data_IF_484639785321
#
_entry.id   IF_484639785321
#
_cell.length_a   1.000
_cell.length_b   1.000
_cell.length_c   1.000
_cell.angle_alpha   90.00
_cell.angle_beta   90.00
_cell.angle_gamma   90.00
#
_symmetry.space_group_name_H-M   'P 1'
#
loop_
_entity.id
_entity.type
_entity.pdbx_description
1 polymer ?
#
# COMPACT_ATOMS: atom_id res chain seq x y z
N UNK A 1 -23.48 -15.02 42.52
CA UNK A 1 -22.12 -13.86 42.05
C UNK A 1 -21.45 -14.59 40.97
N UNK A 2 -21.48 -13.97 39.72
CA UNK A 2 -21.38 -15.17 38.74
C UNK A 2 -19.66 -14.66 38.66
N UNK A 3 -18.64 -15.22 39.17
CA UNK A 3 -17.25 -14.56 39.32
C UNK A 3 -16.58 -15.50 38.19
N UNK A 4 -16.07 -14.14 37.51
CA UNK A 4 -15.03 -14.53 36.21
C UNK A 4 -13.82 -14.99 37.32
N UNK A 5 -13.62 -16.29 36.83
CA UNK A 5 -12.27 -16.35 37.74
C UNK A 5 -11.01 -15.87 37.72
N UNK A 6 -10.90 -15.64 36.04
CA UNK A 6 -9.78 -15.23 35.40
C UNK A 6 -9.18 -15.44 34.32
N UNK A 7 -8.35 -14.60 33.45
CA UNK A 7 -8.09 -14.74 32.37
C UNK A 7 -6.71 -15.66 32.32
N UNK A 8 -6.42 -16.07 33.59
CA UNK A 8 -5.65 -17.74 33.83
C UNK A 8 -6.49 -18.67 33.41
N UNK A 9 -7.50 -18.88 33.91
CA UNK A 9 -8.38 -20.46 34.14
C UNK A 9 -8.88 -20.94 32.60
N UNK A 10 -8.88 -19.97 31.55
CA UNK A 10 -9.33 -19.78 30.04
C UNK A 10 -8.10 -20.58 29.26
N UNK A 11 -6.76 -20.34 30.06
CA UNK A 11 -5.32 -20.74 29.46
C UNK A 11 -4.86 -22.43 30.22
N UNK A 12 -5.00 -22.40 31.19
CA UNK A 12 -5.17 -23.68 32.20
C UNK A 12 -6.52 -24.65 31.74
N UNK A 13 -7.35 -24.52 31.04
CA UNK A 13 -8.32 -25.35 30.34
C UNK A 13 -7.38 -26.34 29.53
N UNK A 14 -6.59 -26.12 29.20
CA UNK A 14 -5.49 -26.93 27.99
C UNK A 14 -5.61 -26.99 26.83
N UNK A 15 -6.94 -26.45 26.30
CA UNK A 15 -6.86 -26.73 24.50
C UNK A 15 -8.07 -25.79 24.23
N UNK A 16 -8.83 -25.27 24.56
CA UNK A 16 -10.25 -24.52 23.80
C UNK A 16 -9.10 -22.79 23.50
N UNK A 17 -8.53 -22.14 24.72
CA UNK A 17 -8.20 -21.16 24.31
C UNK A 17 -7.32 -21.12 23.01
N UNK A 18 -6.11 -22.25 22.84
CA UNK A 18 -5.11 -21.99 21.72
C UNK A 18 -5.10 -22.23 20.00
N UNK A 19 -7.40 -22.65 20.30
CA UNK A 19 -8.27 -23.14 18.92
C UNK A 19 -8.64 -21.54 18.34
N UNK A 20 -8.98 -20.83 19.86
CA UNK A 20 -9.51 -19.74 19.44
C UNK A 20 -8.55 -18.92 19.03
N UNK A 21 -7.49 -18.65 20.13
CA UNK A 21 -6.40 -17.20 19.40
C UNK A 21 -5.83 -18.12 18.10
N UNK A 22 -5.55 -19.37 18.05
CA UNK A 22 -5.06 -20.01 16.59
C UNK A 22 -6.06 -19.34 15.54
N UNK A 23 -7.75 -19.30 15.50
CA UNK A 23 -8.66 -19.21 14.76
C UNK A 23 -8.33 -17.40 14.53
N UNK A 24 -8.25 -16.66 15.44
CA UNK A 24 -7.98 -15.52 15.59
C UNK A 24 -6.44 -15.08 14.87
N UNK A 25 -5.77 -15.14 15.02
CA UNK A 25 -4.18 -15.35 14.54
C UNK A 25 -4.28 -15.50 13.13
N UNK A 26 -5.02 -16.85 12.98
CA UNK A 26 -4.70 -17.08 11.09
C UNK A 26 -5.67 -16.07 10.84
N UNK A 27 -6.94 -15.71 10.88
CA UNK A 27 -7.49 -14.93 10.17
C UNK A 27 -6.94 -13.53 10.18
N UNK A 28 -6.13 -12.91 11.44
CA UNK A 28 -5.35 -11.86 11.21
C UNK A 28 -4.22 -11.80 10.47
N UNK A 29 -3.26 -13.02 9.78
CA UNK A 29 -2.36 -13.11 8.74
C UNK A 29 -3.27 -13.63 7.58
N UNK A 30 -4.41 -13.55 7.51
CA UNK A 30 -4.73 -13.55 6.24
C UNK A 30 -5.05 -12.40 5.63
N UNK A 31 -5.80 -11.25 7.14
CA UNK A 31 -5.93 -10.14 6.65
C UNK A 31 -4.50 -9.49 5.79
N UNK A 32 -3.89 -9.60 7.03
CA UNK A 32 -2.38 -8.72 6.83
C UNK A 32 -1.69 -8.94 5.37
N UNK A 33 -1.80 -10.79 5.50
CA UNK A 33 -1.37 -10.65 3.91
C UNK A 33 -2.00 -10.13 2.76
N UNK A 34 -3.04 -10.15 3.06
CA UNK A 34 -4.50 -9.72 1.51
C UNK A 34 -3.92 -7.93 1.76
N UNK A 35 -3.67 -7.23 3.08
CA UNK A 35 -3.39 -6.08 2.96
C UNK A 35 -1.88 -5.40 2.10
N UNK A 36 -0.77 -6.47 2.77
CA UNK A 36 0.30 -6.34 2.09
C UNK A 36 0.57 -6.29 0.82
N UNK A 37 -0.02 -7.46 0.20
CA UNK A 37 -0.47 -7.28 -1.34
C UNK A 37 -1.41 -6.72 -1.94
N UNK A 38 -2.44 -5.83 -1.63
CA UNK A 38 -3.14 -4.67 -2.18
C UNK A 38 -1.47 -3.75 -1.84
N UNK A 39 -1.13 -3.21 -0.60
CA UNK A 39 0.09 -2.47 -0.91
C UNK A 39 1.02 -2.42 -1.55
N UNK A 40 1.26 -3.53 -2.14
CA UNK A 40 2.64 -3.68 -2.92
C UNK A 40 1.58 -3.66 -4.34
N UNK A 41 0.87 -3.56 -4.48
CA UNK A 41 -0.13 -3.87 -5.61
C UNK A 41 -0.02 -2.17 -6.28
N UNK A 42 -0.58 -1.56 -5.32
CA UNK A 42 -0.60 0.30 -5.30
C UNK A 42 0.86 0.45 -5.21
N UNK A 43 2.17 -0.17 -5.06
CA UNK A 43 3.11 0.99 -5.43
C UNK A 43 3.65 0.62 -6.60
N UNK A 44 3.27 -0.75 -7.40
CA UNK A 44 3.84 -0.70 -8.71
C UNK A 44 3.15 -0.17 -9.42
N UNK A 45 1.45 0.30 -9.49
CA UNK A 45 0.26 1.19 -10.15
C UNK A 45 0.98 2.69 -9.84
N UNK A 46 1.18 3.16 -8.93
CA UNK A 46 1.43 4.38 -8.50
C UNK A 46 3.05 4.73 -8.89
N UNK A 47 3.98 3.69 -9.08
CA UNK A 47 5.11 4.08 -9.74
C UNK A 47 5.03 4.46 -11.25
N UNK A 48 4.19 3.49 -11.62
CA UNK A 48 3.84 3.64 -13.01
C UNK A 48 3.41 4.73 -13.57
N UNK A 49 2.18 5.65 -12.81
CA UNK A 49 1.81 7.12 -13.03
C UNK A 49 2.32 7.44 -12.77
N UNK A 50 3.77 8.00 -12.25
CA UNK A 50 4.15 8.84 -11.53
C UNK A 50 5.31 9.29 -12.63
N UNK A 51 6.18 7.91 -13.22
CA UNK A 51 6.62 7.87 -14.49
C UNK A 51 5.93 8.66 -15.66
N UNK A 52 4.84 8.18 -16.15
CA UNK A 52 3.96 8.79 -16.99
C UNK A 52 3.80 10.45 -17.13
N UNK A 53 3.96 10.98 -15.86
CA UNK A 53 3.67 12.32 -15.68
C UNK A 53 4.97 12.84 -15.50
N UNK A 54 5.91 12.25 -15.38
CA UNK A 54 7.54 13.33 -15.61
C UNK A 54 7.80 13.47 -17.42
N UNK A 55 7.54 12.04 -18.12
CA UNK A 55 7.80 12.26 -19.84
C UNK A 55 6.61 13.08 -20.23
N UNK A 56 5.35 13.55 -19.94
CA UNK A 56 4.40 14.17 -20.85
C UNK A 56 4.55 15.94 -20.33
N UNK A 57 4.88 15.69 -19.16
CA UNK A 57 5.45 17.61 -18.77
C UNK A 57 6.83 17.53 -19.60
N UNK A 58 7.60 16.77 -20.06
CA UNK A 58 9.03 17.30 -20.01
C UNK A 58 8.72 17.56 -22.15
N UNK A 59 7.37 16.90 -22.55
CA UNK A 59 7.12 17.10 -23.84
C UNK A 59 6.57 18.53 -24.18
N UNK A 60 5.49 18.85 -22.91
CA UNK A 60 4.74 19.78 -23.08
C UNK A 60 5.83 21.13 -23.02
N UNK A 61 6.79 21.14 -22.10
CA UNK A 61 7.89 21.98 -21.77
C UNK A 61 9.11 22.43 -23.22
N UNK A 62 9.04 21.23 -24.02
CA UNK A 62 9.94 21.48 -25.28
C UNK A 62 9.40 21.60 -26.08
N UNK A 63 7.94 21.29 -26.50
CA UNK A 63 7.08 22.21 -27.61
C UNK A 63 7.28 23.41 -27.08
N UNK A 64 6.80 23.87 -26.27
CA UNK A 64 6.56 25.55 -26.18
C UNK A 64 8.15 25.89 -26.16
N UNK A 65 9.18 25.79 -26.11
CA UNK A 65 10.65 25.87 -26.52
C UNK A 65 11.66 26.22 -27.42
N UNK A 66 10.64 25.12 -28.22
CA UNK A 66 10.92 24.84 -30.06
C UNK A 66 10.47 25.74 -30.64
N UNK A 67 9.24 26.52 -30.37
CA UNK A 67 8.61 27.38 -31.37
C UNK A 67 8.79 29.08 -31.31
N UNK A 68 9.90 29.10 -30.45
CA UNK A 68 10.61 30.65 -30.94
C UNK A 68 11.48 30.19 -32.28
N UNK A 69 11.20 30.55 -33.50
CA UNK A 69 12.37 30.58 -34.38
C UNK A 69 13.44 31.79 -34.32
N UNK A 70 13.91 31.97 -33.58
CA UNK A 70 15.29 32.18 -34.05
C UNK A 70 15.21 33.31 -35.15
N UNK A 71 14.43 34.11 -35.66
CA UNK A 71 13.97 34.69 -36.74
C UNK A 71 15.12 35.85 -36.51
N UNK A 72 16.12 36.33 -37.12
CA UNK A 72 16.97 37.75 -37.19
C UNK A 72 17.54 38.38 -36.13
N UNK A 73 18.56 37.28 -36.25
CA UNK A 73 19.67 38.15 -36.64
C UNK A 73 20.31 38.64 -37.78
N UNK A 74 20.86 39.17 -38.08
CA UNK A 74 20.82 40.40 -39.73
C UNK A 74 19.66 40.83 -40.26
N UNK A 75 19.57 42.01 -40.34
CA UNK A 75 20.66 42.93 -40.69
C UNK A 75 20.42 44.81 -40.41
#
# INVERSE_FOLDING_TARGET
MAQWESWSAFWDMGGAAFFVWGSYGVTFALMALELVLVLRRRKDTVTRLLRWRRAVGKDSARKTGASVPVMESET
#
